data_IF_285309375972
#
_entry.id   IF_285309375972
#
_cell.length_a   1.000
_cell.length_b   1.000
_cell.length_c   1.000
_cell.angle_alpha   90.00
_cell.angle_beta   90.00
_cell.angle_gamma   90.00
#
_symmetry.space_group_name_H-M   'P 1'
#
loop_
_entity.id
_entity.type
_entity.pdbx_description
1 polymer ?
#
# COMPACT_ATOMS: atom_id res chain seq x y z
N UNK A 1 15.24 -27.42 24.46
CA UNK A 1 14.66 -26.58 23.89
C UNK A 1 14.38 -25.56 24.92
N UNK A 2 14.11 -24.29 25.04
CA UNK A 2 13.67 -23.10 25.88
C UNK A 2 12.23 -22.84 25.24
N UNK A 3 11.59 -22.84 26.46
CA UNK A 3 9.76 -23.29 25.92
C UNK A 3 9.75 -21.30 25.95
N UNK A 4 10.80 -20.63 26.47
CA UNK A 4 10.19 -19.03 26.47
C UNK A 4 11.04 -18.75 24.57
N UNK A 5 12.20 -19.02 24.74
CA UNK A 5 12.47 -18.88 23.37
C UNK A 5 11.73 -19.27 22.05
N UNK A 6 10.88 -20.53 22.12
CA UNK A 6 9.79 -21.02 21.02
C UNK A 6 8.45 -19.95 21.40
N UNK A 7 7.87 -19.56 22.28
CA UNK A 7 6.98 -18.50 22.64
C UNK A 7 7.22 -17.22 22.07
N UNK A 8 9.03 -16.92 22.10
CA UNK A 8 9.01 -15.48 21.68
C UNK A 8 9.10 -15.57 19.99
N UNK A 9 9.65 -16.46 19.24
CA UNK A 9 9.49 -16.88 17.84
C UNK A 9 8.40 -17.02 17.51
N UNK A 10 7.19 -17.19 18.17
CA UNK A 10 5.86 -17.45 17.49
C UNK A 10 5.15 -16.13 17.85
N UNK A 11 5.44 -15.20 18.90
CA UNK A 11 5.18 -13.85 19.09
C UNK A 11 6.10 -12.96 17.76
N UNK A 12 6.50 -13.12 18.03
CA UNK A 12 8.01 -12.14 16.52
C UNK A 12 7.10 -12.49 15.50
N UNK A 13 7.07 -13.65 14.67
CA UNK A 13 6.80 -14.30 13.70
C UNK A 13 5.04 -13.49 13.56
N UNK A 14 4.07 -13.35 14.32
CA UNK A 14 2.87 -13.07 14.35
C UNK A 14 2.71 -11.78 14.31
N UNK A 15 4.08 -10.89 15.00
CA UNK A 15 3.77 -9.61 15.12
C UNK A 15 4.04 -9.06 13.50
N UNK A 16 4.98 -9.89 12.78
CA UNK A 16 5.60 -9.61 11.43
C UNK A 16 4.52 -9.58 10.49
N UNK A 17 3.86 -10.94 10.86
CA UNK A 17 2.75 -11.08 9.55
C UNK A 17 1.47 -9.87 10.13
N UNK A 18 1.72 -9.06 10.87
CA UNK A 18 0.23 -8.01 11.27
C UNK A 18 1.04 -7.21 10.57
N UNK A 19 2.30 -6.78 10.97
CA UNK A 19 2.65 -5.42 9.84
C UNK A 19 2.90 -5.78 8.70
N UNK A 20 2.99 -7.06 8.07
CA UNK A 20 2.70 -6.99 6.78
C UNK A 20 1.44 -6.93 6.08
N UNK A 21 0.17 -7.43 6.68
CA UNK A 21 -0.80 -7.74 6.29
C UNK A 21 -1.37 -5.65 6.63
N UNK A 22 -1.15 -4.99 7.30
CA UNK A 22 -1.09 -3.84 6.92
C UNK A 22 -0.31 -3.05 5.65
N UNK A 23 0.70 -3.51 5.83
CA UNK A 23 1.59 -2.82 4.70
C UNK A 23 0.82 -3.38 3.29
N UNK A 24 0.57 -4.77 3.37
CA UNK A 24 -0.41 -4.95 1.99
C UNK A 24 -1.74 -4.14 1.96
N UNK A 25 -2.56 -3.85 2.74
CA UNK A 25 -3.30 -3.33 3.08
C UNK A 25 -3.09 -1.80 2.34
N UNK A 26 -2.40 -1.07 2.23
CA UNK A 26 -1.84 0.42 2.00
C UNK A 26 -1.56 0.64 0.90
N UNK A 27 -0.99 -0.92 0.24
CA UNK A 27 -0.58 -1.28 -0.96
C UNK A 27 -1.67 -1.59 -1.82
N UNK A 28 -2.69 -1.86 -1.28
CA UNK A 28 -3.91 -2.29 -2.03
C UNK A 28 -4.65 -0.54 -1.83
N UNK A 29 -4.71 0.07 -1.51
CA UNK A 29 -5.38 1.44 -0.94
C UNK A 29 -4.53 2.19 -2.24
N UNK A 30 -3.71 2.35 -2.17
CA UNK A 30 -2.44 3.29 -3.36
C UNK A 30 -3.28 2.41 -4.72
N UNK A 31 -2.98 1.47 -5.07
CA UNK A 31 -3.58 1.21 -6.42
C UNK A 31 -4.78 1.09 -6.37
N UNK A 32 -6.10 1.01 -5.84
CA UNK A 32 -7.17 1.85 -6.13
C UNK A 32 -7.41 3.29 -6.44
N UNK A 33 -6.48 3.87 -5.49
CA UNK A 33 -6.36 5.64 -6.11
C UNK A 33 -6.24 5.27 -7.08
N UNK A 34 -4.91 4.80 -7.65
CA UNK A 34 -4.13 5.11 -8.51
C UNK A 34 -5.09 4.83 -10.17
N UNK A 35 -5.71 3.71 -10.04
CA UNK A 35 -6.93 3.41 -10.96
C UNK A 35 -8.29 4.22 -10.91
N UNK A 36 -8.29 5.10 -9.80
CA UNK A 36 -9.66 5.65 -9.91
C UNK A 36 -9.29 7.23 -10.64
N UNK A 37 -7.72 7.73 -10.06
CA UNK A 37 -7.27 8.89 -11.21
C UNK A 37 -6.84 8.90 -12.87
N UNK A 38 -6.53 7.02 -13.04
CA UNK A 38 -6.59 6.60 -14.94
C UNK A 38 -7.90 7.01 -15.28
N UNK A 39 -9.37 6.13 -14.42
CA UNK A 39 -10.03 6.01 -15.13
C UNK A 39 -11.02 8.20 -15.33
N UNK A 40 -10.58 8.87 -13.86
CA UNK A 40 -10.76 10.04 -14.46
C UNK A 40 -10.42 10.54 -15.76
N UNK A 41 -8.79 10.21 -16.22
CA UNK A 41 -8.36 10.96 -16.96
C UNK A 41 -8.48 10.03 -18.49
N UNK A 42 -8.82 8.60 -18.58
CA UNK A 42 -9.22 8.09 -20.06
C UNK A 42 -10.84 8.75 -19.81
N UNK A 43 -11.69 9.16 -19.05
CA UNK A 43 -12.79 9.87 -18.70
C UNK A 43 -12.51 11.16 -19.91
N UNK A 44 -11.46 12.17 -19.38
CA UNK A 44 -11.39 13.05 -20.05
C UNK A 44 -10.80 13.03 -21.32
N UNK A 45 -9.78 11.91 -21.64
CA UNK A 45 -9.55 11.74 -22.72
C UNK A 45 -10.88 11.07 -23.70
N UNK A 46 -11.65 10.16 -23.41
CA UNK A 46 -12.68 9.92 -24.41
C UNK A 46 -13.40 11.17 -24.62
N UNK A 47 -13.98 12.25 -23.79
CA UNK A 47 -14.90 13.16 -23.68
C UNK A 47 -13.89 14.16 -25.00
N UNK A 48 -12.73 13.98 -24.95
CA UNK A 48 -12.33 15.26 -25.87
C UNK A 48 -12.01 14.68 -27.36
N UNK A 49 -11.99 13.51 -27.49
CA UNK A 49 -12.31 12.59 -28.50
C UNK A 49 -13.41 12.82 -29.49
N UNK A 50 -14.63 12.48 -28.50
CA UNK A 50 -16.31 12.45 -28.56
C UNK A 50 -16.57 14.06 -29.29
N UNK A 51 -15.83 14.92 -28.10
CA UNK A 51 -16.34 16.70 -28.98
C UNK A 51 -15.26 16.90 -30.12
N UNK A 52 -14.48 16.32 -30.41
CA UNK A 52 -13.56 16.86 -31.75
C UNK A 52 -14.44 15.79 -32.95
N UNK A 53 -14.80 14.66 -32.94
CA UNK A 53 -16.09 14.18 -34.32
C UNK A 53 -16.99 15.21 -33.71
N UNK A 54 -17.40 16.01 -32.90
CA UNK A 54 -19.30 16.26 -33.04
C UNK A 54 -19.30 17.61 -33.93
N UNK A 55 -17.81 17.81 -33.79
CA UNK A 55 -17.80 19.25 -34.31
C UNK A 55 -17.83 20.18 -33.65
N UNK A 56 -17.77 20.23 -32.16
CA UNK A 56 -18.19 21.03 -31.33
C UNK A 56 -19.76 21.51 -30.83
N UNK A 57 -20.60 20.96 -32.17
CA UNK A 57 -22.06 21.36 -31.63
C UNK A 57 -22.66 20.22 -30.38
N UNK A 58 -22.11 20.01 -29.58
CA UNK A 58 -22.22 19.32 -28.43
C UNK A 58 -23.51 19.93 -27.30
N UNK A 59 -24.82 19.58 -27.42
CA UNK A 59 -25.61 20.49 -26.41
C UNK A 59 -24.92 20.83 -25.22
N UNK A 60 -24.34 19.68 -24.68
CA UNK A 60 -23.47 19.42 -22.76
C UNK A 60 -22.62 20.26 -22.98
N UNK A 61 -21.99 21.43 -24.30
CA UNK A 61 -20.87 22.51 -23.82
C UNK A 61 -21.39 23.86 -23.91
N UNK A 62 -22.90 23.88 -24.72
CA UNK A 62 -23.72 24.98 -25.01
C UNK A 62 -24.57 24.89 -23.66
N UNK A 63 -24.35 23.94 -22.85
CA UNK A 63 -25.33 24.63 -21.73
C UNK A 63 -24.31 24.30 -20.48
N UNK A 64 -22.76 24.87 -20.84
CA UNK A 64 -21.92 24.89 -19.69
C UNK A 64 -21.68 23.59 -18.78
N UNK A 65 -22.47 22.53 -19.29
CA UNK A 65 -22.61 21.41 -18.05
C UNK A 65 -20.72 20.34 -18.42
N UNK A 66 -20.57 20.91 -19.34
CA UNK A 66 -18.86 20.45 -19.52
C UNK A 66 -17.84 21.24 -18.80
N UNK A 67 -17.63 22.15 -18.92
CA UNK A 67 -17.28 23.18 -17.92
C UNK A 67 -16.83 23.02 -16.06
N UNK A 68 -18.50 22.76 -15.84
CA UNK A 68 -18.66 22.07 -14.65
C UNK A 68 -17.68 20.59 -14.53
N UNK A 69 -17.99 19.84 -15.16
CA UNK A 69 -17.73 18.37 -15.51
C UNK A 69 -15.89 18.63 -15.15
N UNK A 70 -15.63 19.41 -15.84
CA UNK A 70 -14.17 19.37 -15.92
C UNK A 70 -13.34 19.86 -14.52
N UNK A 71 -14.16 20.62 -14.38
CA UNK A 71 -13.86 21.29 -13.07
C UNK A 71 -14.18 20.26 -11.54
N UNK A 72 -14.97 19.75 -11.65
CA UNK A 72 -15.48 18.40 -10.82
C UNK A 72 -14.40 17.14 -11.24
N UNK A 73 -14.17 17.05 -12.36
CA UNK A 73 -12.49 15.89 -12.63
C UNK A 73 -11.32 16.90 -12.33
N UNK A 74 -10.80 17.84 -12.13
CA UNK A 74 -9.93 18.78 -11.57
C UNK A 74 -9.65 18.47 -10.07
N UNK A 75 -11.04 19.26 -9.41
CA UNK A 75 -11.63 19.15 -7.91
C UNK A 75 -10.98 17.47 -7.77
N UNK A 76 -12.02 16.47 -8.18
CA UNK A 76 -11.44 15.30 -7.64
C UNK A 76 -9.82 14.62 -7.86
N UNK A 77 -9.58 14.90 -9.36
CA UNK A 77 -8.20 14.43 -9.10
C UNK A 77 -7.02 15.30 -8.08
N UNK A 78 -7.24 16.46 -7.65
CA UNK A 78 -6.72 17.16 -6.78
C UNK A 78 -6.83 16.26 -5.45
N UNK A 79 -8.20 16.19 -4.81
CA UNK A 79 -8.65 15.45 -3.14
C UNK A 79 -7.71 13.71 -3.51
N UNK A 80 -7.68 13.07 -4.96
CA UNK A 80 -7.25 11.50 -4.51
C UNK A 80 -5.52 11.89 -4.54
N UNK A 81 -4.74 12.97 -5.42
CA UNK A 81 -3.40 13.06 -5.20
C UNK A 81 -2.91 13.19 -3.97
N UNK A 82 -4.09 14.21 -3.34
CA UNK A 82 -3.84 14.75 -1.58
C UNK A 82 -3.70 13.54 -0.99
N UNK A 83 -4.54 12.13 -1.02
CA UNK A 83 -5.11 11.30 -0.81
C UNK A 83 -3.60 10.13 -0.86
N UNK A 84 -2.99 9.97 -2.34
CA UNK A 84 -2.19 9.38 -2.49
C UNK A 84 -0.71 9.59 -1.61
N UNK A 85 -0.21 11.13 -1.59
CA UNK A 85 0.34 11.92 -0.64
C UNK A 85 0.40 11.46 0.99
N UNK A 86 -0.45 11.30 1.74
CA UNK A 86 -0.96 10.74 2.87
C UNK A 86 -0.73 9.21 2.72
N UNK A 87 -0.94 8.61 2.37
CA UNK A 87 -0.89 7.33 1.75
C UNK A 87 0.44 6.65 1.53
N UNK A 88 1.37 7.51 0.73
CA UNK A 88 3.16 7.40 0.23
C UNK A 88 3.14 7.52 2.24
N UNK A 89 3.34 8.43 2.70
CA UNK A 89 3.87 8.91 4.17
C UNK A 89 3.39 7.74 5.03
N UNK A 90 2.20 7.02 5.27
CA UNK A 90 1.97 5.96 5.77
C UNK A 90 2.42 4.67 5.80
N UNK A 91 2.45 4.78 4.30
CA UNK A 91 3.47 3.49 3.93
C UNK A 91 5.00 3.43 4.11
N UNK A 92 5.35 4.34 3.92
CA UNK A 92 6.71 4.75 4.45
C UNK A 92 7.23 4.56 6.08
N UNK A 93 6.29 5.06 7.12
CA UNK A 93 5.92 4.48 8.37
C UNK A 93 5.83 3.24 8.73
N UNK A 94 5.05 2.69 7.83
CA UNK A 94 4.68 0.95 7.55
C UNK A 94 5.70 0.18 7.69
N UNK A 95 6.19 0.63 6.41
CA UNK A 95 7.78 0.03 6.20
C UNK A 95 8.68 0.02 6.98
N UNK A 96 8.84 0.99 7.77
CA UNK A 96 9.86 0.69 8.77
C UNK A 96 9.27 0.05 10.11
N UNK A 97 8.24 -0.02 10.57
CA UNK A 97 7.74 -0.42 11.55
C UNK A 97 8.04 -2.14 11.10
N UNK A 98 7.38 -3.01 9.65
CA UNK A 98 8.07 -4.28 9.46
C UNK A 98 9.28 -4.89 9.12
N UNK A 99 10.40 -3.43 9.12
CA UNK A 99 11.57 -3.72 8.98
C UNK A 99 12.24 -4.23 10.53
N UNK A 100 11.88 -3.24 11.14
CA UNK A 100 11.66 -3.34 12.67
C UNK A 100 11.41 -5.08 13.18
N UNK A 101 10.09 -5.12 12.85
CA UNK A 101 9.55 -6.57 13.19
C UNK A 101 10.53 -7.31 12.74
N UNK A 102 10.56 -7.52 11.43
CA UNK A 102 11.60 -8.73 10.54
C UNK A 102 12.93 -8.75 11.42
N UNK A 103 13.78 -7.65 11.69
CA UNK A 103 14.54 -7.67 12.33
C UNK A 103 15.02 -8.86 13.62
N UNK A 104 13.49 -8.28 14.26
CA UNK A 104 13.22 -9.25 15.48
C UNK A 104 12.80 -10.41 15.31
N UNK A 105 12.54 -10.91 14.09
CA UNK A 105 11.90 -11.84 14.22
C UNK A 105 13.39 -12.68 13.72
N UNK A 106 14.04 -11.87 12.69
CA UNK A 106 15.30 -12.87 11.95
C UNK A 106 16.03 -13.15 13.55
N UNK A 107 16.75 -12.00 14.90
CA UNK A 107 16.48 -12.06 15.99
C UNK A 107 16.91 -13.09 16.60
N UNK A 108 15.26 -13.73 16.76
CA UNK A 108 14.99 -14.69 17.61
C UNK A 108 15.22 -16.39 17.21
N UNK A 109 15.32 -15.95 15.33
CA UNK A 109 15.44 -17.00 14.73
C UNK A 109 17.18 -17.87 15.18
N UNK A 110 17.83 -16.58 15.20
CA UNK A 110 19.09 -16.77 15.15
C UNK A 110 19.40 -17.05 16.42
N UNK A 111 18.95 -16.46 17.36
CA UNK A 111 19.20 -17.10 18.41
C UNK A 111 18.49 -18.50 19.11
N UNK A 112 17.67 -19.05 18.83
CA UNK A 112 16.95 -20.78 18.69
C UNK A 112 18.15 -21.73 17.71
N UNK A 113 18.94 -20.76 16.70
CA UNK A 113 19.87 -21.63 16.33
C UNK A 113 21.19 -22.26 17.21
N UNK A 114 21.58 -21.03 17.86
CA UNK A 114 22.60 -20.83 18.77
C UNK A 114 22.38 -21.90 20.10
N UNK A 115 21.11 -21.78 20.32
CA UNK A 115 20.53 -22.44 21.70
C UNK A 115 20.80 -24.15 21.26
N UNK A 116 19.72 -24.32 19.64
CA UNK A 116 20.19 -25.89 19.43
C UNK A 116 21.54 -26.74 18.96
N UNK A 117 22.49 -25.74 18.42
CA UNK A 117 23.70 -25.84 18.51
C UNK A 117 24.81 -26.09 19.69
N UNK A 118 24.19 -25.51 20.91
CA UNK A 118 24.91 -25.51 22.23
C UNK A 118 24.18 -26.93 22.67
N UNK A 119 23.04 -26.95 22.46
CA UNK A 119 22.35 -28.08 23.22
C UNK A 119 23.15 -29.39 23.05
N UNK A 120 23.40 -29.94 20.92
CA UNK A 120 24.34 -30.65 20.51
C UNK A 120 25.43 -30.85 20.87
N UNK A 121 26.06 -29.77 21.57
CA UNK A 121 27.38 -29.83 21.45
C UNK A 121 28.08 -30.12 22.80
N UNK A 122 27.01 -30.24 24.04
CA UNK A 122 26.71 -31.14 24.91
C UNK A 122 26.31 -32.12 24.91
N UNK A 123 25.72 -32.66 24.09
CA UNK A 123 25.17 -34.08 24.13
C UNK A 123 26.28 -34.65 23.49
N UNK A 124 27.46 -34.71 22.67
CA UNK A 124 28.58 -34.98 22.33
C UNK A 124 29.96 -35.13 22.83
N UNK A 125 29.87 -34.51 24.03
CA UNK A 125 30.95 -34.37 25.15
C UNK A 125 30.84 -35.61 26.15
#
# INVERSE_FOLDING_TARGET
MDKRLKNLKNLSATLLDIELFKLKKISADQQRLSDEILRIRESKGQQAVTLTEANGMDPSLLAGAFSKWEEWCTQKSMSLNQEQAVLRVEMEKQRKKTQAMFGRSEAVKELMKRDTNMAKKKMSL
#
